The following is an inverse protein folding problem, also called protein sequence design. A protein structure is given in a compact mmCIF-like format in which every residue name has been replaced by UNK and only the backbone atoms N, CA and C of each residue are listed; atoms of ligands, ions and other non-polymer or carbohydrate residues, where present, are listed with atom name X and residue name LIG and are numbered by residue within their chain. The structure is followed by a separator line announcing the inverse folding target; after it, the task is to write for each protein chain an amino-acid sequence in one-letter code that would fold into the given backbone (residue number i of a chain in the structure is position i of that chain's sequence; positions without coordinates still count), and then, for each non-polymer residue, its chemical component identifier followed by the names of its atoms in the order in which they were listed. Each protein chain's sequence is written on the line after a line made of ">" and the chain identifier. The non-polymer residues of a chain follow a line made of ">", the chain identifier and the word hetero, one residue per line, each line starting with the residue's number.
data_IF_709786678623
#
_entry.id   IF_709786678623
#
_cell.length_a   1.000
_cell.length_b   1.000
_cell.length_c   1.000
_cell.angle_alpha   90.00
_cell.angle_beta   90.00
_cell.angle_gamma   90.00
#
_symmetry.space_group_name_H-M   'P 1'
#
loop_
_entity.id
_entity.type
_entity.pdbx_description
1 polymer ?
#
# COMPACT_ATOMS: atom_id res chain seq x y z
N UNK A 1 -45.77 5.64 -56.69
CA UNK A 1 -45.88 5.73 -55.28
C UNK A 1 -44.04 5.37 -54.80
N UNK A 2 -43.47 6.00 -54.49
CA UNK A 2 -42.12 5.53 -53.72
C UNK A 2 -42.18 5.44 -52.14
N UNK A 3 -41.69 4.47 -51.45
CA UNK A 3 -41.77 4.92 -49.97
C UNK A 3 -40.41 4.88 -49.77
N UNK A 4 -39.96 6.20 -48.60
CA UNK A 4 -38.64 6.11 -48.20
C UNK A 4 -38.09 5.19 -47.37
N UNK A 5 -37.01 4.56 -47.11
CA UNK A 5 -36.59 3.67 -46.37
C UNK A 5 -35.98 4.81 -45.70
N UNK A 6 -36.42 5.00 -44.07
CA UNK A 6 -35.52 5.62 -43.33
C UNK A 6 -34.44 4.72 -42.56
N UNK A 7 -33.34 5.34 -42.81
CA UNK A 7 -31.99 4.32 -42.29
C UNK A 7 -32.24 4.95 -40.86
N UNK A 8 -32.52 3.89 -39.67
CA UNK A 8 -32.28 4.27 -38.47
C UNK A 8 -30.87 4.49 -37.98
N UNK A 9 -29.91 5.39 -37.78
CA UNK A 9 -28.73 5.67 -37.33
C UNK A 9 -28.98 5.00 -35.49
N UNK A 10 -28.37 3.49 -35.67
CA UNK A 10 -28.16 3.28 -34.37
C UNK A 10 -27.01 3.24 -33.36
N UNK A 11 -27.56 5.42 -32.78
CA UNK A 11 -26.42 5.86 -32.34
C UNK A 11 -25.74 4.90 -30.89
N UNK A 12 -24.95 4.08 -31.15
CA UNK A 12 -24.63 3.39 -30.23
C UNK A 12 -23.87 4.52 -28.93
N UNK A 13 -24.52 4.44 -27.58
CA UNK A 13 -24.12 5.34 -27.13
C UNK A 13 -22.68 4.32 -26.25
N UNK A 14 -21.56 4.16 -26.59
CA UNK A 14 -20.68 3.67 -25.54
C UNK A 14 -20.48 4.22 -24.18
N UNK A 15 -21.21 3.69 -23.05
CA UNK A 15 -20.83 3.94 -21.38
C UNK A 15 -19.57 3.93 -21.31
N UNK A 16 -18.69 4.82 -21.24
CA UNK A 16 -17.37 4.76 -20.76
C UNK A 16 -17.78 4.89 -19.52
N UNK A 17 -17.40 3.22 -18.75
CA UNK A 17 -17.63 2.76 -17.38
C UNK A 17 -16.54 3.72 -16.78
N UNK A 18 -16.71 4.86 -15.95
CA UNK A 18 -16.04 5.41 -14.90
C UNK A 18 -15.99 4.12 -13.90
N UNK A 19 -14.26 4.28 -13.48
CA UNK A 19 -13.72 3.69 -12.28
C UNK A 19 -12.95 4.47 -11.36
N UNK A 20 -13.57 5.08 -10.06
CA UNK A 20 -12.79 5.73 -9.09
C UNK A 20 -11.91 5.04 -8.24
N UNK A 21 -10.63 4.39 -8.79
CA UNK A 21 -9.97 3.66 -7.80
C UNK A 21 -9.12 4.76 -6.44
N UNK A 22 -9.33 3.86 -5.22
CA UNK A 22 -8.92 4.88 -4.16
C UNK A 22 -7.55 4.06 -4.05
N UNK A 23 -6.80 5.39 -3.71
CA UNK A 23 -4.96 5.46 -3.54
C UNK A 23 -4.26 6.33 -2.30
N UNK A 24 -3.14 6.03 -1.87
CA UNK A 24 -2.54 6.73 -1.06
C UNK A 24 -1.74 8.27 -2.26
N UNK A 25 -1.39 8.70 -1.73
CA UNK A 25 -0.33 9.98 -2.18
C UNK A 25 1.00 9.13 -2.38
N UNK A 26 1.92 9.89 -3.54
CA UNK A 26 3.32 9.35 -3.90
C UNK A 26 3.32 8.32 -4.80
N UNK A 27 3.95 7.53 -4.95
CA UNK A 27 3.85 6.55 -6.09
C UNK A 27 2.62 5.85 -5.87
N UNK A 28 1.57 5.47 -5.22
CA UNK A 28 0.46 4.92 -6.03
C UNK A 28 -0.13 5.44 -6.50
N UNK A 29 -0.24 7.00 -6.68
CA UNK A 29 -1.08 7.64 -7.29
C UNK A 29 -0.39 8.05 -8.60
N UNK A 30 1.13 7.67 -8.12
CA UNK A 30 1.31 8.20 -9.73
C UNK A 30 1.84 6.76 -10.56
N UNK A 31 1.65 5.71 -9.82
CA UNK A 31 1.35 4.28 -10.86
C UNK A 31 -0.09 4.53 -11.69
N UNK A 32 -1.27 4.78 -10.63
CA UNK A 32 -1.93 4.69 -10.99
C UNK A 32 -2.63 5.79 -12.24
N UNK A 33 -1.65 6.72 -12.08
CA UNK A 33 -2.12 7.90 -13.24
C UNK A 33 -1.44 6.95 -14.53
N UNK A 34 -0.34 6.26 -14.53
CA UNK A 34 0.08 5.88 -15.80
C UNK A 34 -0.62 4.31 -15.88
N UNK A 35 -1.82 3.93 -15.14
CA UNK A 35 -2.33 2.61 -15.54
C UNK A 35 -3.79 3.03 -16.16
N UNK A 36 -4.32 4.34 -15.61
CA UNK A 36 -5.39 5.59 -16.29
C UNK A 36 -4.99 5.70 -17.80
N UNK A 37 -4.04 6.30 -18.25
CA UNK A 37 -3.29 6.64 -19.77
C UNK A 37 -3.96 5.05 -20.42
N UNK A 38 -3.42 3.83 -19.62
CA UNK A 38 -3.34 2.07 -20.42
C UNK A 38 -4.87 2.40 -20.89
N UNK A 39 -5.23 1.80 -19.74
CA UNK A 39 -7.21 1.59 -19.43
C UNK A 39 -7.86 2.94 -20.28
N UNK A 40 -7.35 3.60 -20.68
CA UNK A 40 -7.90 4.74 -21.59
C UNK A 40 -7.78 3.97 -22.63
N UNK A 41 -7.16 3.46 -23.08
CA UNK A 41 -7.55 2.88 -24.40
C UNK A 41 -7.79 1.45 -24.37
N UNK A 42 -8.20 1.21 -23.30
CA UNK A 42 -9.37 -0.13 -23.61
C UNK A 42 -10.36 0.16 -23.39
N UNK A 43 -10.86 1.70 -23.15
CA UNK A 43 -12.20 1.99 -23.26
C UNK A 43 -12.62 2.08 -21.65
N UNK A 44 -12.07 2.37 -20.81
CA UNK A 44 -11.97 1.97 -18.92
C UNK A 44 -11.58 3.91 -18.60
N UNK A 45 -12.27 4.53 -18.05
CA UNK A 45 -11.98 6.33 -17.82
C UNK A 45 -11.47 5.71 -16.25
N UNK A 46 -10.78 6.25 -16.09
CA UNK A 46 -10.06 6.26 -14.32
C UNK A 46 -10.20 7.40 -13.45
N UNK A 47 -10.91 8.07 -12.39
CA UNK A 47 -10.52 8.66 -12.26
C UNK A 47 -10.61 8.55 -10.24
N UNK A 48 -8.67 8.83 -10.20
CA UNK A 48 -7.91 8.77 -9.39
C UNK A 48 -8.81 9.53 -8.19
N UNK A 49 -9.14 8.47 -6.82
CA UNK A 49 -9.22 9.54 -5.57
C UNK A 49 -8.25 8.75 -4.31
N UNK A 50 -7.54 10.35 -3.65
CA UNK A 50 -6.24 10.18 -2.92
C UNK A 50 -7.00 10.11 -1.57
N UNK A 51 -6.64 9.23 -0.75
CA UNK A 51 -6.68 9.32 0.78
C UNK A 51 -5.25 9.43 1.57
N UNK A 52 -5.13 10.52 2.65
CA UNK A 52 -4.14 10.68 3.14
C UNK A 52 -3.85 9.52 4.40
N UNK A 53 -4.79 8.33 4.74
CA UNK A 53 -4.50 7.34 5.57
C UNK A 53 -5.03 6.25 5.39
N UNK A 54 -4.56 5.34 6.12
CA UNK A 54 -5.10 3.71 5.86
C UNK A 54 -7.21 3.23 5.83
N UNK A 55 -7.44 3.89 6.96
CA UNK A 55 -8.71 3.27 7.22
C UNK A 55 -9.81 3.69 6.59
N UNK A 56 -9.86 5.02 5.59
CA UNK A 56 -11.06 5.84 5.27
C UNK A 56 -11.00 4.40 3.53
N UNK A 57 -10.31 4.30 2.86
CA UNK A 57 -10.23 3.49 1.50
C UNK A 57 -10.89 2.65 1.69
N UNK A 58 -11.26 1.62 2.65
CA UNK A 58 -11.72 0.08 2.48
C UNK A 58 -12.86 0.48 3.01
N UNK A 59 -13.32 1.59 3.73
CA UNK A 59 -15.10 2.52 4.25
C UNK A 59 -15.52 2.50 3.09
N UNK A 60 -14.65 3.67 2.19
CA UNK A 60 -15.29 4.03 1.03
C UNK A 60 -15.65 3.44 0.18
N UNK A 61 -14.88 2.24 -0.53
CA UNK A 61 -14.87 1.18 -1.04
C UNK A 61 -16.63 0.40 -0.87
N UNK A 62 -16.50 -0.10 0.27
CA UNK A 62 -17.31 -0.81 0.96
C UNK A 62 -18.76 -0.13 1.07
N UNK A 63 -18.76 0.93 0.66
CA UNK A 63 -20.10 2.10 1.16
C UNK A 63 -20.51 2.36 -0.55
N UNK A 64 -19.53 2.23 -1.57
CA UNK A 64 -19.28 2.10 -2.87
C UNK A 64 -19.08 3.85 -3.69
N UNK A 65 -18.42 4.93 -3.01
CA UNK A 65 -18.49 5.98 -2.65
C UNK A 65 -17.41 5.93 -3.94
N UNK A 66 -15.98 4.56 -3.90
CA UNK A 66 -15.21 4.78 -4.96
C UNK A 66 -15.55 2.77 -5.46
N UNK A 67 -14.82 2.51 -6.67
CA UNK A 67 -15.03 0.68 -7.20
C UNK A 67 -14.09 0.41 -7.02
N UNK A 68 -12.98 0.95 -6.74
CA UNK A 68 -11.81 0.06 -6.54
C UNK A 68 -10.91 0.35 -5.22
N UNK A 69 -9.98 -0.11 -4.95
CA UNK A 69 -9.07 0.56 -4.24
C UNK A 69 -7.26 -0.40 -4.53
N UNK A 70 -6.17 0.86 -4.19
CA UNK A 70 -4.97 -0.03 -4.61
C UNK A 70 -3.95 0.92 -3.43
N UNK A 71 -3.50 0.63 -2.45
CA UNK A 71 -3.10 1.19 -1.54
C UNK A 71 -2.31 0.48 -0.55
N UNK A 72 -3.13 -0.99 -0.10
CA UNK A 72 -3.31 -1.85 0.78
C UNK A 72 -2.12 -3.62 1.13
N UNK A 73 -1.37 -4.45 1.31
CA UNK A 73 -1.03 -5.13 1.12
C UNK A 73 -2.09 -6.34 1.69
N UNK A 74 -2.00 -8.02 1.27
CA UNK A 74 -3.14 -8.61 1.58
C UNK A 74 -3.12 -8.56 3.35
N UNK A 75 -2.19 -8.85 4.18
CA UNK A 75 -2.66 -9.29 5.51
C UNK A 75 -3.08 -8.08 5.65
N UNK A 76 -3.19 -6.77 5.58
CA UNK A 76 -4.12 -5.66 6.17
C UNK A 76 -5.49 -5.30 5.66
N UNK A 77 -5.92 -5.99 4.12
CA UNK A 77 -7.35 -6.23 3.69
C UNK A 77 -7.74 -7.37 4.64
N UNK A 78 -7.06 -8.66 4.74
CA UNK A 78 -7.65 -10.05 5.43
C UNK A 78 -7.59 -9.35 7.26
N UNK A 79 -7.14 -8.47 7.53
CA UNK A 79 -7.71 -8.09 8.56
C UNK A 79 -8.65 -6.86 9.04
N UNK A 80 -9.00 -6.08 8.03
CA UNK A 80 -9.78 -4.84 7.56
C UNK A 80 -11.16 -5.93 7.77
N UNK A 81 -11.45 -7.17 6.46
CA UNK A 81 -12.42 -8.19 6.22
C UNK A 81 -13.05 -8.41 7.62
N UNK A 82 -11.77 -9.14 8.41
CA UNK A 82 -12.10 -10.23 9.71
C UNK A 82 -12.90 -8.72 11.00
N UNK A 83 -12.45 -7.61 10.88
CA UNK A 83 -12.50 -6.78 11.78
C UNK A 83 -13.97 -5.96 11.70
N UNK A 84 -14.05 -5.71 10.84
CA UNK A 84 -15.09 -4.49 10.21
C UNK A 84 -16.35 -5.61 9.28
N UNK A 85 -15.94 -6.72 8.83
CA UNK A 85 -17.06 -7.51 8.13
C UNK A 85 -17.07 -6.89 6.52
N UNK A 86 -16.44 -6.11 6.26
CA UNK A 86 -16.25 -5.69 4.71
C UNK A 86 -16.53 -6.87 3.76
N UNK A 87 -17.43 -6.78 2.49
CA UNK A 87 -17.53 -7.62 1.72
C UNK A 87 -16.62 -7.02 0.42
N UNK A 88 -15.33 -7.25 0.87
CA UNK A 88 -14.21 -7.03 -0.31
C UNK A 88 -13.39 -8.54 -0.55
N UNK A 89 -12.69 -8.31 -1.78
CA UNK A 89 -11.73 -9.08 -2.44
C UNK A 89 -10.90 -8.57 -2.65
N UNK A 90 -9.44 -8.89 -3.00
CA UNK A 90 -8.39 -8.56 -3.66
C UNK A 90 -8.68 -9.52 -5.17
N UNK A 91 -8.09 -8.70 -6.04
CA UNK A 91 -8.33 -9.38 -7.47
C UNK A 91 -6.95 -9.34 -8.50
N UNK A 92 -5.91 -8.89 -7.80
CA UNK A 92 -4.42 -8.70 -8.59
C UNK A 92 -3.21 -7.91 -7.47
N UNK A 93 -2.69 -8.46 -7.47
CA UNK A 93 -1.17 -8.17 -6.99
C UNK A 93 -0.85 -6.63 -7.36
N UNK A 94 0.03 -5.70 -7.03
CA UNK A 94 0.76 -4.80 -7.70
C UNK A 94 1.80 -4.47 -7.12
N UNK A 95 2.83 -3.78 -6.25
CA UNK A 95 3.69 -3.90 -5.88
C UNK A 95 4.21 -3.74 -4.43
N UNK A 96 5.03 -4.37 -4.51
CA UNK A 96 5.98 -4.33 -2.71
C UNK A 96 6.80 -3.38 -2.64
N UNK A 97 6.23 -3.10 -1.59
CA UNK A 97 7.14 -1.67 -0.98
C UNK A 97 8.03 -1.96 -0.22
N UNK A 98 9.02 -2.17 0.14
CA UNK A 98 9.79 -2.92 1.31
C UNK A 98 9.84 -1.50 2.44
N UNK A 99 9.55 -2.21 3.89
CA UNK A 99 9.07 -0.60 4.90
C UNK A 99 11.04 -0.70 5.65
N UNK A 100 10.99 0.52 6.00
CA UNK A 100 12.19 1.39 6.64
C UNK A 100 12.25 1.82 7.92
N UNK A 101 13.57 1.65 7.72
CA UNK A 101 13.49 2.56 9.74
C UNK A 101 14.37 3.63 9.73
N UNK A 102 13.87 4.95 10.08
CA UNK A 102 14.65 5.90 9.67
C UNK A 102 14.67 6.42 11.31
N UNK A 103 15.79 7.56 11.04
CA UNK A 103 16.31 8.29 12.52
C UNK A 103 16.94 9.87 11.60
N UNK A 104 16.60 10.45 12.35
CA UNK A 104 17.28 12.09 12.58
C UNK A 104 18.60 12.04 13.30
N UNK A 105 18.47 11.18 14.71
CA UNK A 105 19.94 10.91 15.65
C UNK A 105 20.50 9.82 15.15
N UNK A 106 20.33 8.95 14.79
CA UNK A 106 21.46 8.14 14.49
C UNK A 106 21.82 7.49 13.23
N UNK A 107 22.67 7.09 13.00
CA UNK A 107 22.92 6.20 11.64
C UNK A 107 22.78 4.71 11.47
N UNK A 108 22.89 3.96 12.30
CA UNK A 108 22.35 2.86 12.57
C UNK A 108 21.73 2.29 13.72
N UNK A 109 20.77 1.07 13.73
CA UNK A 109 20.45 0.49 15.07
C UNK A 109 21.57 0.13 16.01
N UNK A 110 22.46 0.23 15.64
CA UNK A 110 23.78 -0.54 16.68
C UNK A 110 24.25 0.98 17.66
N UNK A 111 23.62 2.07 17.13
CA UNK A 111 23.77 3.53 17.64
C UNK A 111 22.49 4.05 18.68
N UNK A 112 21.60 2.93 18.56
CA UNK A 112 20.36 3.31 19.80
C UNK A 112 21.04 3.24 20.86
N UNK A 113 20.48 3.76 21.44
CA UNK A 113 20.92 3.72 23.38
C UNK A 113 20.45 2.66 24.04
N UNK A 114 20.37 2.19 25.16
CA UNK A 114 19.33 1.54 26.08
C UNK A 114 18.41 2.75 26.56
N UNK A 115 17.05 1.85 26.66
CA UNK A 115 15.69 3.39 26.35
C UNK A 115 15.51 4.16 25.36
N UNK A 116 15.98 3.49 23.88
CA UNK A 116 15.52 4.39 23.00
C UNK A 116 14.79 4.14 22.54
N UNK A 117 13.71 5.39 22.44
CA UNK A 117 12.44 5.50 21.93
C UNK A 117 12.58 4.89 20.27
N UNK A 118 11.64 3.91 19.73
CA UNK A 118 11.21 3.80 18.37
C UNK A 118 9.96 3.91 18.12
N UNK A 119 9.49 4.38 17.22
CA UNK A 119 7.83 4.71 16.84
C UNK A 119 7.09 3.67 15.95
N UNK A 120 6.26 3.10 15.65
CA UNK A 120 6.18 1.92 14.85
C UNK A 120 4.37 2.27 14.68
N UNK A 121 3.79 1.91 13.50
CA UNK A 121 2.28 2.09 12.99
C UNK A 121 1.76 1.47 14.19
N UNK A 122 0.85 1.91 14.54
CA UNK A 122 -0.32 1.66 15.45
C UNK A 122 -1.03 0.25 14.82
N UNK A 123 -1.99 0.26 13.86
CA UNK A 123 -2.51 -0.56 13.00
C UNK A 123 -1.88 -2.15 13.51
N UNK A 124 -2.42 -3.44 13.71
CA UNK A 124 -2.34 -4.73 13.86
C UNK A 124 -1.15 -5.14 13.18
N UNK A 125 -1.18 -5.08 11.53
CA UNK A 125 -0.63 -5.93 10.64
C UNK A 125 0.79 -4.87 10.51
N UNK A 126 0.79 -3.25 10.43
CA UNK A 126 1.93 -2.76 10.37
C UNK A 126 2.43 -2.61 11.01
N UNK A 127 1.63 -2.28 12.36
CA UNK A 127 2.80 -2.63 13.86
C UNK A 127 3.75 -4.02 13.85
N UNK A 128 2.64 -5.12 13.93
CA UNK A 128 3.21 -6.30 13.46
C UNK A 128 4.57 -6.14 12.19
N UNK A 129 4.73 -6.05 11.42
CA UNK A 129 5.80 -5.93 9.99
C UNK A 129 6.65 -5.13 10.99
N UNK A 130 6.55 -3.88 11.56
CA UNK A 130 7.66 -3.27 11.88
C UNK A 130 8.43 -3.78 13.00
N UNK A 131 7.75 -4.27 14.16
CA UNK A 131 8.67 -5.20 14.67
C UNK A 131 9.18 -6.62 13.96
N UNK A 132 8.83 -6.82 13.22
CA UNK A 132 9.23 -8.25 12.70
C UNK A 132 10.44 -7.82 12.02
N UNK A 133 10.58 -6.53 11.39
CA UNK A 133 11.57 -5.54 10.54
C UNK A 133 12.61 -5.84 11.73
N UNK A 134 12.34 -5.01 12.74
CA UNK A 134 13.75 -4.61 13.79
C UNK A 134 13.51 -6.54 14.21
N UNK A 135 13.37 -6.98 14.24
CA UNK A 135 13.70 -8.20 14.79
C UNK A 135 14.44 -9.38 14.17
N UNK A 136 14.18 -9.38 12.78
CA UNK A 136 15.27 -8.98 11.42
C UNK A 136 16.88 -8.80 11.44
N UNK A 137 16.68 -7.58 12.22
CA UNK A 137 17.84 -6.88 12.48
C UNK A 137 18.86 -6.97 13.51
N UNK A 138 18.31 -7.78 14.59
CA UNK A 138 19.10 -8.30 16.01
C UNK A 138 18.15 -7.35 16.93
N UNK A 139 17.33 -6.59 16.82
CA UNK A 139 17.17 -5.13 17.80
C UNK A 139 16.58 -5.87 19.23
N UNK A 140 15.75 -6.78 18.63
CA UNK A 140 14.53 -7.55 19.65
C UNK A 140 14.45 -9.01 18.49
N UNK A 141 13.98 -10.09 20.26
CA UNK A 141 13.74 -11.51 19.54
C UNK A 141 11.98 -11.73 19.64
N UNK A 142 11.14 -12.34 19.38
CA UNK A 142 10.21 -13.68 19.39
C UNK A 142 10.74 -14.70 19.69
N UNK A 143 9.48 -15.62 19.90
CA UNK A 143 9.49 -17.22 19.95
C UNK A 143 9.09 -17.29 18.32
N UNK A 144 10.11 -18.55 17.95
CA UNK A 144 9.33 -19.10 16.34
C UNK A 144 8.69 -19.12 16.14
N UNK A 145 8.50 -18.31 14.91
CA UNK A 145 7.02 -18.31 14.12
C UNK A 145 6.19 -17.32 14.54
N UNK A 146 6.52 -16.39 14.70
CA UNK A 146 5.47 -15.14 15.78
C UNK A 146 4.20 -14.60 14.74
N UNK A 147 4.32 -15.03 13.34
CA UNK A 147 3.19 -14.85 12.61
C UNK A 147 3.23 -13.42 12.34
N UNK A 148 2.35 -12.80 11.62
CA UNK A 148 2.24 -11.61 11.32
C UNK A 148 1.97 -10.52 11.81
N UNK A 149 1.07 -11.04 13.27
CA UNK A 149 0.36 -10.31 13.99
C UNK A 149 0.83 -9.80 15.61
N UNK A 150 2.30 -9.77 15.38
CA UNK A 150 2.75 -9.62 16.82
C UNK A 150 2.71 -8.20 17.27
N UNK A 151 2.81 -8.23 18.63
CA UNK A 151 2.28 -7.04 19.59
C UNK A 151 3.76 -6.71 20.16
N UNK A 152 4.38 -6.10 20.87
CA UNK A 152 5.09 -5.90 21.91
C UNK A 152 5.33 -6.51 22.61
N UNK A 153 3.95 -6.68 23.29
CA UNK A 153 3.91 -7.81 24.59
C UNK A 153 4.51 -9.44 24.02
N UNK A 154 4.49 -9.55 22.93
CA UNK A 154 4.97 -10.79 22.34
C UNK A 154 6.58 -10.93 22.34
N UNK A 155 7.58 -9.39 23.01
CA UNK A 155 8.75 -9.59 22.90
C UNK A 155 9.51 -10.55 23.46
N UNK A 156 10.41 -11.14 23.77
CA UNK A 156 10.90 -11.96 24.52
C UNK A 156 12.79 -11.69 24.58
N UNK A 157 12.74 -10.86 23.90
CA UNK A 157 14.58 -10.59 24.56
C UNK A 157 14.85 -8.78 23.93
N UNK A 158 15.11 -8.37 24.77
CA UNK A 158 14.91 -6.67 24.22
C UNK A 158 16.23 -6.05 25.09
N UNK A 159 17.56 -6.59 24.60
CA UNK A 159 18.26 -6.29 25.59
C UNK A 159 18.52 -4.75 25.48
N UNK A 160 18.20 -3.79 24.57
CA UNK A 160 18.40 -2.55 24.43
C UNK A 160 17.45 -1.46 25.32
N UNK A 161 16.37 -2.62 25.66
CA UNK A 161 15.20 -1.98 26.73
C UNK A 161 14.77 -0.91 25.50
N UNK A 162 14.29 -0.89 24.61
CA UNK A 162 13.65 -0.16 23.54
C UNK A 162 12.51 -0.43 23.81
N UNK A 163 11.54 1.32 24.01
CA UNK A 163 10.62 1.63 23.97
C UNK A 163 9.97 2.28 22.84
N UNK A 164 9.12 1.75 23.05
CA UNK A 164 7.80 1.22 21.67
C UNK A 164 6.84 2.63 22.10
N UNK A 165 6.69 3.48 20.93
CA UNK A 165 5.48 4.59 20.56
C UNK A 165 4.92 3.88 19.04
N UNK A 166 3.95 3.36 19.69
CA UNK A 166 2.13 3.16 18.65
C UNK A 166 2.50 4.66 18.27
N UNK A 167 1.91 4.82 16.84
CA UNK A 167 1.87 6.25 16.08
C UNK A 167 0.78 5.53 15.05
N UNK A 168 0.07 6.76 14.52
CA UNK A 168 -0.41 6.61 13.10
C UNK A 168 0.62 6.74 12.06
N UNK A 169 0.30 5.29 11.12
CA UNK A 169 1.34 5.67 9.94
C UNK A 169 1.56 6.45 9.47
N UNK A 170 0.22 7.72 8.82
CA UNK A 170 0.87 8.80 8.45
C UNK A 170 1.69 10.00 9.12
N UNK A 171 1.39 9.68 10.48
CA UNK A 171 2.31 10.67 11.23
C UNK A 171 3.98 10.35 11.80
N UNK A 172 3.89 8.83 11.43
CA UNK A 172 5.36 8.71 11.35
C UNK A 172 6.77 9.50 11.17
N UNK A 173 6.36 9.99 9.73
CA UNK A 173 7.56 11.10 9.48
C UNK A 173 7.91 11.94 10.25
N UNK A 174 6.38 12.33 10.87
CA UNK A 174 6.67 13.74 11.78
C UNK A 174 7.28 13.51 12.75
N UNK A 175 7.25 12.54 13.80
CA UNK A 175 7.45 11.96 15.02
C UNK A 175 8.91 11.45 14.77
N UNK A 176 9.72 11.50 14.02
CA UNK A 176 11.47 11.60 13.91
C UNK A 176 12.22 12.73 14.55
N UNK A 177 11.39 13.75 14.86
CA UNK A 177 11.59 15.10 15.33
C UNK A 177 12.00 14.38 17.02
N UNK A 178 11.04 13.83 17.31
CA UNK A 178 10.86 13.20 19.02
C UNK A 178 11.27 12.44 19.35
N UNK A 179 11.51 11.46 18.39
CA UNK A 179 11.85 9.54 18.75
C UNK A 179 12.96 9.59 18.06
N UNK A 180 13.93 8.26 18.65
CA UNK A 180 14.93 7.74 18.35
C UNK A 180 15.51 7.62 17.12
N UNK A 181 14.24 6.55 16.60
CA UNK A 181 13.70 6.12 15.29
C UNK A 181 12.27 5.83 14.98
N UNK A 182 12.15 6.08 13.51
CA UNK A 182 10.83 5.17 13.28
C UNK A 182 10.52 4.03 11.94
N UNK A 183 9.97 3.14 12.31
CA UNK A 183 9.70 2.40 11.34
C UNK A 183 8.75 2.54 10.47
N UNK A 184 8.64 3.30 9.36
CA UNK A 184 7.38 4.12 8.40
C UNK A 184 7.39 3.10 7.27
N UNK A 185 5.96 2.93 6.61
CA UNK A 185 5.63 2.68 5.72
C UNK A 185 6.31 3.16 4.36
N UNK A 186 6.86 2.76 2.91
CA UNK A 186 7.51 3.44 2.15
C UNK A 186 6.83 5.02 1.79
N UNK A 187 5.07 4.56 1.32
CA UNK A 187 4.66 5.80 1.20
C UNK A 187 4.62 6.88 1.55
N UNK A 188 4.32 6.98 3.34
CA UNK A 188 4.57 8.16 4.06
C UNK A 188 6.20 8.57 4.35
N UNK A 189 7.26 7.64 3.99
CA UNK A 189 8.16 7.83 3.80
C UNK A 189 9.04 8.99 2.80
N UNK A 190 8.41 8.28 1.67
CA UNK A 190 8.57 9.27 -0.04
C UNK A 190 7.81 10.74 -0.02
N UNK A 191 6.36 10.21 0.54
CA UNK A 191 5.79 11.90 0.67
C UNK A 191 6.66 12.39 1.51
N UNK A 192 7.43 12.10 2.16
CA UNK A 192 7.99 13.03 3.55
C UNK A 192 9.68 13.17 2.90
N UNK A 193 9.71 13.01 1.51
CA UNK A 193 11.25 13.03 1.13
C UNK A 193 12.16 12.29 1.45
N UNK A 194 12.14 11.18 1.79
CA UNK A 194 12.99 9.93 2.55
C UNK A 194 12.98 8.79 1.62
N UNK A 195 14.13 8.71 1.38
CA UNK A 195 14.23 7.82 0.14
C UNK A 195 14.89 6.53 0.88
N UNK A 196 14.09 5.20 0.65
CA UNK A 196 14.39 4.37 1.25
C UNK A 196 15.33 3.20 1.53
N UNK A 197 16.22 3.39 0.04
CA UNK A 197 16.86 2.78 -0.61
C UNK A 197 18.52 4.19 0.04
N UNK A 198 18.42 4.95 0.34
CA UNK A 198 19.48 6.32 1.11
C UNK A 198 19.31 6.63 2.20
N UNK A 199 18.24 6.95 2.90
CA UNK A 199 18.20 7.69 4.08
C UNK A 199 17.56 6.81 5.02
N UNK A 200 17.28 5.32 5.33
CA UNK A 200 17.13 4.37 6.18
C UNK A 200 18.63 3.89 6.71
N UNK A 201 18.30 4.03 7.74
CA UNK A 201 19.28 2.78 8.60
C UNK A 201 19.05 1.46 8.22
N UNK A 202 18.03 0.66 8.20
CA UNK A 202 17.27 -0.77 8.22
C UNK A 202 16.20 -0.43 7.07
N UNK A 203 16.36 -1.38 6.14
CA UNK A 203 15.25 -2.29 5.61
C UNK A 203 14.61 -3.24 5.69
N UNK A 204 13.35 -3.30 4.93
CA UNK A 204 12.98 -4.81 4.98
C UNK A 204 13.39 -5.78 3.59
N UNK A 205 13.55 -6.93 4.28
CA UNK A 205 14.32 -7.94 3.67
C UNK A 205 13.60 -8.01 2.14
N UNK A 206 13.91 -8.31 0.95
CA UNK A 206 13.16 -8.60 -0.13
C UNK A 206 11.84 -9.94 -0.17
N UNK A 207 12.29 -10.67 0.76
CA UNK A 207 11.02 -11.73 0.78
C UNK A 207 9.71 -11.06 1.62
N UNK A 208 9.14 -10.92 1.00
CA UNK A 208 8.09 -10.05 2.11
C UNK A 208 6.81 -10.61 1.75
N UNK A 209 5.49 -11.16 2.42
CA UNK A 209 4.48 -11.24 2.48
C UNK A 209 3.63 -10.04 1.77
N UNK A 210 4.33 -8.74 1.79
CA UNK A 210 3.57 -7.30 1.54
C UNK A 210 3.53 -7.44 0.36
N UNK A 211 3.02 -7.90 -0.24
CA UNK A 211 3.01 -7.60 -1.89
C UNK A 211 1.03 -6.50 -1.71
N UNK A 212 1.11 -5.46 -1.85
CA UNK A 212 0.00 -4.98 -2.19
C UNK A 212 -0.71 -5.31 -3.31
N UNK A 213 -2.12 -5.22 -3.43
CA UNK A 213 -3.19 -5.71 -4.13
C UNK A 213 -4.24 -4.49 -4.66
N UNK A 214 -5.11 -4.57 -5.60
CA UNK A 214 -6.21 -4.24 -6.22
C UNK A 214 -7.44 -4.89 -5.69
N UNK A 215 -8.22 -4.10 -4.73
CA UNK A 215 -9.51 -4.04 -4.23
C UNK A 215 -10.66 -3.62 -4.53
N UNK A 216 -11.71 -4.68 -4.44
CA UNK A 216 -13.19 -4.32 -4.96
C UNK A 216 -13.81 -5.22 -4.09
N UNK A 217 -15.36 -4.64 -4.34
CA UNK A 217 -16.25 -4.95 -3.21
C UNK A 217 -16.49 -6.79 -4.36
N UNK A 218 -16.68 -7.75 -2.95
CA UNK A 218 -17.16 -9.00 -3.92
C UNK A 218 -17.94 -8.87 -5.05
N UNK A 219 -18.89 -8.52 -4.90
CA UNK A 219 -19.92 -8.37 -6.14
C UNK A 219 -18.92 -7.82 -7.27
N UNK A 220 -18.13 -7.42 -7.73
CA UNK A 220 -17.78 -6.33 -8.85
C UNK A 220 -16.60 -6.97 -9.22
N UNK A 221 -16.09 -8.48 -8.43
CA UNK A 221 -14.95 -8.97 -9.02
C UNK A 221 -14.68 -9.26 -10.30
N UNK A 222 -15.87 -10.39 -10.70
CA UNK A 222 -15.87 -10.37 -11.99
C UNK A 222 -16.23 -9.66 -12.98
N UNK A 223 -16.34 -8.25 -12.70
CA UNK A 223 -17.14 -7.09 -13.53
C UNK A 223 -16.11 -6.67 -14.80
N UNK A 224 -16.32 -6.70 -15.94
CA UNK A 224 -15.59 -6.37 -17.05
C UNK A 224 -14.79 -5.63 -16.82
N UNK A 225 -15.02 -4.03 -16.45
CA UNK A 225 -13.91 -2.99 -15.35
C UNK A 225 -12.73 -3.42 -14.79
N UNK A 226 -13.23 -4.47 -13.31
CA UNK A 226 -12.00 -4.55 -13.38
C UNK A 226 -10.75 -5.42 -13.77
N UNK A 227 -11.43 -6.08 -14.44
CA UNK A 227 -10.68 -7.47 -15.48
C UNK A 227 -9.83 -6.05 -16.07
N UNK A 228 -10.53 -4.99 -16.49
CA UNK A 228 -9.52 -4.31 -17.44
C UNK A 228 -8.65 -3.18 -16.64
N UNK A 229 -8.82 -3.01 -15.52
CA UNK A 229 -8.23 -2.34 -14.70
C UNK A 229 -6.91 -3.35 -14.01
N UNK A 230 -6.76 -4.51 -13.84
CA UNK A 230 -5.98 -5.65 -13.48
C UNK A 230 -4.99 -5.39 -14.72
N UNK A 231 -5.54 -5.82 -15.87
CA UNK A 231 -4.78 -5.83 -16.99
C UNK A 231 -3.93 -4.75 -17.58
N UNK A 232 -3.87 -3.49 -17.25
CA UNK A 232 -3.75 -1.86 -17.09
C UNK A 232 -2.80 -1.90 -16.38
N UNK A 233 -3.04 -2.45 -15.19
CA UNK A 233 -1.82 -2.23 -14.17
C UNK A 233 -0.60 -3.58 -14.43
N UNK A 234 -0.69 -4.49 -14.94
CA UNK A 234 -0.30 -5.52 -15.17
C UNK A 234 0.46 -5.47 -16.52
N UNK A 235 0.04 -4.14 -17.51
CA UNK A 235 0.93 -3.77 -18.38
C UNK A 235 2.65 -3.50 -18.35
N UNK A 236 3.51 -4.15 -19.05
CA UNK A 236 4.57 -4.37 -19.37
C UNK A 236 5.32 -2.92 -19.38
N UNK A 237 4.60 -1.81 -19.69
CA UNK A 237 4.96 -0.19 -19.42
C UNK A 237 4.84 0.14 -18.50
N UNK A 238 3.76 -0.10 -17.52
CA UNK A 238 3.77 0.21 -16.02
C UNK A 238 5.39 -0.74 -15.22
N UNK A 239 5.61 -1.70 -15.70
CA UNK A 239 6.60 -2.73 -14.75
C UNK A 239 8.10 -1.58 -15.32
N UNK A 240 8.46 -1.19 -16.47
CA UNK A 240 9.10 -0.20 -17.10
C UNK A 240 9.19 0.68 -16.01
N UNK A 241 7.73 1.55 -16.07
CA UNK A 241 7.93 3.13 -15.47
C UNK A 241 7.89 2.86 -13.75
N UNK A 242 7.72 2.08 -13.16
CA UNK A 242 8.20 1.26 -11.85
C UNK A 242 9.88 1.19 -11.48
N UNK A 243 10.18 0.78 -12.54
CA UNK A 243 11.93 0.30 -12.50
C UNK A 243 12.41 1.79 -12.93
N UNK A 244 12.12 2.48 -13.88
CA UNK A 244 12.45 3.64 -13.99
C UNK A 244 12.61 4.67 -13.12
N UNK A 245 10.95 4.84 -12.69
CA UNK A 245 10.90 6.19 -11.79
C UNK A 245 11.26 5.45 -10.33
N UNK A 246 11.26 4.37 -9.83
CA UNK A 246 11.36 4.36 -8.36
C UNK A 246 12.67 3.80 -7.91
N UNK A 247 14.02 3.28 -9.31
CA UNK A 247 14.61 2.84 -9.42
C UNK A 247 14.76 1.90 -8.11
N UNK A 248 13.84 0.72 -8.14
CA UNK A 248 14.04 -0.59 -6.68
C UNK A 248 13.82 -0.02 -5.67
N UNK A 249 13.41 1.31 -5.47
CA UNK A 249 12.58 1.45 -3.95
C UNK A 249 10.90 1.13 -4.08
N UNK A 250 10.55 0.79 -5.38
CA UNK A 250 8.90 -0.37 -5.34
C UNK A 250 9.62 -1.77 -6.13
N UNK A 251 9.06 -3.05 -5.92
CA UNK A 251 9.12 -4.20 -6.42
C UNK A 251 8.09 -4.61 -7.00
N UNK A 252 7.73 -4.39 -8.94
CA UNK A 252 6.42 -4.83 -9.07
C UNK A 252 6.71 -6.57 -8.47
N UNK A 253 4.91 -7.05 -8.66
CA UNK A 253 4.72 -8.34 -7.16
C UNK A 253 3.86 -9.29 -8.49
N UNK A 254 3.59 -8.85 -9.50
CA UNK A 254 2.67 -9.62 -10.80
C UNK A 254 3.58 -9.99 -11.92
#
# INVERSE_FOLDING_TARGET
>A
MLRPLGAAISLTFSMICACGPGVTPGEHAQIMEKVAEIAKTKGLNIEIVEFSDYVVPNQALNDGDIQANSFQHQPYLDNQIADRKFDLVSIGTTITTPMGVYSKKVKSLDELKEGATVAIPNDPTNGGRALLVLASKGLIKFKDNPGVKVTVADIIDNPKKIEFAEIDAAQLPRSLDDVDAAVINTNYAMEAGLHPKTDAIAIEGEKSPYANVIVVRTADKDAPWAKTLVESYHDESIRKFINEQFKGALIPSW
#
